data_IF_459432784029
#
_entry.id   IF_459432784029
#
_cell.length_a   1.000
_cell.length_b   1.000
_cell.length_c   1.000
_cell.angle_alpha   90.00
_cell.angle_beta   90.00
_cell.angle_gamma   90.00
#
_symmetry.space_group_name_H-M   'P 1'
#
loop_
_entity.id
_entity.type
_entity.pdbx_description
1 polymer ?
#
# COMPACT_ATOMS: atom_id res chain seq x y z
N UNK A 1 -10.03 -5.61 -4.26
CA UNK A 1 -10.29 -6.49 -5.40
C UNK A 1 -9.94 -8.12 -4.60
N UNK A 2 -8.26 -8.09 -4.07
CA UNK A 2 -7.83 -8.93 -3.83
C UNK A 2 -8.82 -9.55 -2.21
N UNK A 3 -9.17 -8.92 -1.25
CA UNK A 3 -9.70 -9.11 -0.18
C UNK A 3 -10.79 -9.81 -0.60
N UNK A 4 -11.63 -9.09 -1.70
CA UNK A 4 -12.77 -10.16 -2.02
C UNK A 4 -12.43 -11.48 -2.30
N UNK A 5 -11.43 -11.79 -3.14
CA UNK A 5 -10.77 -13.32 -4.10
C UNK A 5 -10.57 -14.18 -2.51
N UNK A 6 -9.98 -13.35 -1.30
CA UNK A 6 -9.78 -13.94 0.15
C UNK A 6 -10.99 -14.31 0.62
N UNK A 7 -12.21 -14.19 0.14
CA UNK A 7 -13.55 -14.32 0.69
C UNK A 7 -13.91 -15.25 -0.20
N UNK A 8 -13.87 -16.18 -0.93
CA UNK A 8 -14.26 -17.11 -1.97
C UNK A 8 -14.83 -16.24 -3.27
N UNK A 9 -14.97 -15.11 -3.98
CA UNK A 9 -14.85 -14.74 -4.90
C UNK A 9 -13.94 -15.40 -5.89
N UNK A 10 -14.48 -15.75 -6.46
CA UNK A 10 -13.72 -16.15 -7.88
C UNK A 10 -13.74 -14.53 -9.33
N UNK A 11 -12.26 -15.30 -10.09
CA UNK A 11 -12.35 -13.80 -10.75
C UNK A 11 -13.09 -13.78 -11.67
N UNK A 12 -14.16 -14.79 -12.43
CA UNK A 12 -15.03 -14.06 -12.93
C UNK A 12 -16.16 -13.35 -12.17
N UNK A 13 -16.26 -13.60 -11.16
CA UNK A 13 -17.59 -13.11 -10.29
C UNK A 13 -16.79 -11.11 -10.52
N UNK A 14 -15.33 -11.25 -9.67
CA UNK A 14 -14.67 -10.08 -9.78
C UNK A 14 -15.42 -9.27 -10.76
N UNK A 15 -14.53 -9.54 -12.32
CA UNK A 15 -14.71 -9.19 -13.48
C UNK A 15 -15.97 -8.36 -13.92
N UNK A 16 -17.34 -9.14 -13.32
CA UNK A 16 -18.66 -8.90 -13.51
C UNK A 16 -19.05 -8.07 -12.67
N UNK A 17 -18.84 -8.16 -11.18
CA UNK A 17 -18.49 -7.15 -10.42
C UNK A 17 -18.22 -5.65 -10.71
N UNK A 18 -17.01 -5.80 -11.12
CA UNK A 18 -16.34 -4.13 -11.25
C UNK A 18 -16.06 -3.89 -13.18
N UNK A 19 -16.97 -5.07 -13.94
CA UNK A 19 -16.72 -4.34 -15.48
C UNK A 19 -15.46 -4.56 -15.91
N UNK A 20 -14.33 -5.07 -15.49
CA UNK A 20 -12.91 -5.72 -15.75
C UNK A 20 -12.66 -6.73 -16.66
N UNK A 21 -11.80 -7.06 -16.83
CA UNK A 21 -11.93 -8.29 -17.81
C UNK A 21 -11.45 -9.52 -16.67
N UNK A 22 -11.19 -10.71 -17.13
CA UNK A 22 -10.79 -11.84 -16.16
C UNK A 22 -9.00 -11.65 -16.20
N UNK A 23 -8.72 -11.59 -17.03
CA UNK A 23 -7.12 -11.23 -16.99
C UNK A 23 -6.34 -9.89 -16.29
N UNK A 24 -7.58 -8.98 -16.60
CA UNK A 24 -6.94 -7.72 -15.44
C UNK A 24 -6.88 -8.25 -14.30
N UNK A 25 -7.75 -8.48 -14.06
CA UNK A 25 -8.14 -9.49 -12.27
C UNK A 25 -6.81 -10.14 -11.67
N UNK A 26 -6.69 -11.32 -12.39
CA UNK A 26 -5.86 -11.95 -12.17
C UNK A 26 -4.09 -11.53 -12.50
N UNK A 27 -3.88 -10.51 -13.29
CA UNK A 27 -2.67 -9.48 -13.13
C UNK A 27 -2.51 -8.93 -11.85
N UNK A 28 -3.79 -7.91 -11.56
CA UNK A 28 -3.40 -7.55 -10.29
C UNK A 28 -3.37 -8.33 -9.02
N UNK A 29 -4.07 -9.69 -8.57
CA UNK A 29 -4.13 -10.51 -7.46
C UNK A 29 -2.50 -11.20 -7.61
N UNK A 30 -2.06 -11.42 -8.81
CA UNK A 30 -0.71 -11.77 -9.18
C UNK A 30 0.65 -11.05 -8.64
N UNK A 31 0.35 -9.79 -8.80
CA UNK A 31 1.26 -8.38 -8.72
C UNK A 31 0.84 -8.59 -7.30
N UNK A 32 0.07 -8.08 -6.29
CA UNK A 32 -0.91 -7.74 -5.08
C UNK A 32 -0.03 -8.48 -4.20
N UNK A 33 0.06 -9.96 -4.49
CA UNK A 33 0.43 -11.96 -4.21
C UNK A 33 2.13 -11.62 -3.99
N UNK A 34 2.83 -11.42 -5.17
CA UNK A 34 3.70 -11.98 -5.62
C UNK A 34 5.06 -10.99 -4.48
N UNK A 35 5.63 -10.93 -3.71
CA UNK A 35 7.25 -10.48 -3.09
C UNK A 35 7.87 -10.82 -3.74
N UNK A 36 9.05 -9.37 -3.53
CA UNK A 36 10.65 -9.59 -4.41
C UNK A 36 10.95 -11.11 -3.76
N UNK A 37 11.78 -11.59 -4.59
CA UNK A 37 12.88 -12.96 -4.61
C UNK A 37 13.86 -12.53 -3.70
N UNK A 38 14.04 -11.64 -3.21
CA UNK A 38 14.91 -11.00 -2.29
C UNK A 38 14.46 -11.31 -1.02
N UNK A 39 15.22 -11.87 -0.38
CA UNK A 39 15.09 -12.49 1.12
C UNK A 39 14.93 -11.64 2.67
N UNK A 40 15.38 -10.47 2.27
CA UNK A 40 15.44 -9.40 3.06
C UNK A 40 14.11 -8.56 2.92
N UNK A 41 13.49 -8.48 1.74
CA UNK A 41 12.38 -8.03 1.60
C UNK A 41 10.74 -8.55 2.13
N UNK A 42 10.65 -8.42 3.81
CA UNK A 42 9.31 -8.34 4.53
C UNK A 42 8.50 -7.68 4.64
N UNK A 43 8.02 -6.56 4.02
CA UNK A 43 6.96 -6.16 3.67
C UNK A 43 6.75 -5.75 2.69
N UNK A 44 5.76 -5.66 1.72
CA UNK A 44 4.81 -5.05 0.47
C UNK A 44 3.70 -4.31 0.84
N UNK A 45 3.92 -3.01 0.21
CA UNK A 45 3.20 -1.44 0.29
C UNK A 45 2.17 -1.56 -1.43
N UNK A 46 1.23 -1.90 -1.45
CA UNK A 46 0.27 -1.58 -2.63
C UNK A 46 -0.43 -0.68 -2.28
N UNK A 47 -0.18 0.75 -2.90
CA UNK A 47 -0.59 1.63 -3.16
C UNK A 47 -1.89 1.80 -4.11
N UNK A 48 -3.01 1.72 -3.71
CA UNK A 48 -3.90 1.89 -4.53
C UNK A 48 -4.43 3.28 -4.75
N UNK A 49 -5.84 3.30 -5.98
CA UNK A 49 -6.07 4.44 -6.23
C UNK A 49 -7.46 3.74 -6.56
N UNK A 50 -8.89 3.64 -5.95
CA UNK A 50 -9.89 2.87 -5.86
C UNK A 50 -9.42 1.62 -5.68
N UNK A 51 -9.80 0.42 -6.55
CA UNK A 51 -9.36 -0.57 -7.10
C UNK A 51 -8.86 -1.17 -7.48
N UNK A 52 -7.60 0.06 -8.27
CA UNK A 52 -6.61 -0.05 -8.97
C UNK A 52 -5.37 -0.02 -8.32
N UNK A 53 -4.50 -1.06 -8.89
CA UNK A 53 -3.34 -1.00 -8.41
C UNK A 53 -1.76 0.30 -9.13
N UNK A 54 -1.54 0.83 -8.04
CA UNK A 54 -0.67 2.04 -9.22
C UNK A 54 0.73 1.94 -8.74
N UNK A 55 1.37 1.41 -7.40
CA UNK A 55 2.83 1.15 -7.31
C UNK A 55 2.46 0.14 -6.54
N UNK A 56 3.52 -0.46 -6.85
CA UNK A 56 3.84 -1.49 -5.42
C UNK A 56 5.48 -0.62 -4.95
N UNK A 57 5.22 -1.10 -3.83
CA UNK A 57 6.55 -0.74 -2.70
C UNK A 57 7.41 -2.12 -1.81
N UNK A 58 8.27 -2.28 -2.27
CA UNK A 58 8.72 -4.00 -1.55
C UNK A 58 9.68 -3.48 -0.40
N UNK A 59 9.71 -3.47 1.10
CA UNK A 59 10.87 -2.80 2.02
C UNK A 59 11.72 -4.02 2.35
N UNK A 60 12.63 -3.51 2.49
CA UNK A 60 13.79 -4.32 2.77
C UNK A 60 14.57 -3.68 4.23
N UNK A 61 13.79 -3.41 5.59
CA UNK A 61 14.32 -2.93 6.69
C UNK A 61 16.03 -3.08 6.99
N UNK A 62 16.78 -4.40 6.94
CA UNK A 62 17.70 -4.70 6.89
C UNK A 62 18.84 -3.77 6.24
N UNK A 63 18.75 -3.47 5.23
CA UNK A 63 19.07 -2.35 4.26
C UNK A 63 19.03 -1.11 4.47
N UNK A 64 17.82 -0.83 5.03
CA UNK A 64 17.00 0.73 4.84
C UNK A 64 16.82 1.23 2.99
N UNK A 65 16.11 0.32 2.07
CA UNK A 65 16.15 0.07 1.02
C UNK A 65 14.78 0.03 0.58
N UNK A 66 14.01 0.14 -0.74
CA UNK A 66 12.86 -0.14 -1.30
C UNK A 66 12.91 -0.50 -2.70
N UNK A 67 12.17 -1.52 -3.46
CA UNK A 67 12.12 -1.35 -4.97
C UNK A 67 10.71 -0.99 -5.06
N UNK A 68 10.57 -0.69 -6.60
CA UNK A 68 9.02 0.02 -6.45
C UNK A 68 9.06 -0.39 -7.93
N UNK A 69 7.64 -0.34 -8.19
CA UNK A 69 6.96 -0.85 -9.86
C UNK A 69 5.52 -0.09 -9.85
N UNK A 70 5.87 0.72 -10.75
CA UNK A 70 4.60 1.70 -11.09
C UNK A 70 3.59 0.62 -12.29
N UNK A 71 2.61 0.80 -12.12
CA UNK A 71 1.54 -0.25 -12.99
C UNK A 71 0.55 1.25 -13.38
N UNK A 72 0.91 2.31 -13.34
CA UNK A 72 0.29 3.53 -14.05
C UNK A 72 0.99 4.47 -14.84
N UNK A 73 0.43 4.96 -15.79
CA UNK A 73 1.15 6.05 -16.39
C UNK A 73 0.87 7.59 -15.70
N UNK A 74 -0.29 7.42 -14.76
CA UNK A 74 -1.14 8.87 -14.51
C UNK A 74 0.40 9.22 -13.52
N UNK A 75 1.28 9.93 -13.61
CA UNK A 75 2.11 10.59 -12.65
C UNK A 75 1.56 10.57 -11.13
N UNK A 76 0.60 11.54 -11.06
CA UNK A 76 -0.02 12.09 -9.78
C UNK A 76 -0.61 10.69 -8.54
N UNK A 77 -1.18 9.23 -9.79
CA UNK A 77 -1.43 8.37 -8.88
C UNK A 77 -0.03 7.57 -8.53
N UNK A 78 0.70 7.79 -8.89
CA UNK A 78 2.46 7.08 -8.66
C UNK A 78 2.41 7.32 -7.23
N UNK A 79 2.97 6.54 -6.44
CA UNK A 79 3.07 7.24 -4.68
C UNK A 79 4.79 8.08 -4.89
N UNK A 80 5.72 7.65 -5.61
CA UNK A 80 6.48 9.17 -5.78
C UNK A 80 6.48 9.49 -7.07
N UNK A 81 5.91 9.86 -7.78
CA UNK A 81 5.58 10.57 -8.88
C UNK A 81 6.67 10.07 -10.02
N UNK A 82 7.29 11.19 -10.37
CA UNK A 82 8.21 10.76 -11.38
C UNK A 82 9.94 10.10 -10.61
N UNK A 83 9.49 9.92 -9.94
CA UNK A 83 11.27 9.24 -8.82
C UNK A 83 10.83 7.79 -9.38
N UNK A 84 11.87 7.38 -10.13
CA UNK A 84 11.90 5.70 -10.44
C UNK A 84 12.75 4.96 -9.65
N UNK A 85 13.98 5.46 -8.43
CA UNK A 85 14.50 4.79 -7.67
C UNK A 85 14.82 6.10 -6.46
N UNK A 86 12.96 5.90 -5.83
CA UNK A 86 13.35 6.18 -4.42
C UNK A 86 14.21 5.94 -3.59
N UNK A 87 14.67 6.95 -2.70
CA UNK A 87 15.81 6.76 -1.47
C UNK A 87 15.02 6.19 -0.42
N UNK A 88 15.26 5.87 0.99
CA UNK A 88 14.88 5.55 2.17
C UNK A 88 14.49 6.76 2.44
N UNK A 89 14.43 7.55 2.72
CA UNK A 89 14.33 9.44 3.05
C UNK A 89 13.05 9.58 2.17
N UNK A 90 13.07 9.33 0.76
CA UNK A 90 11.70 9.21 0.22
C UNK A 90 10.44 8.64 0.34
N UNK A 91 10.62 7.07 1.21
CA UNK A 91 10.10 6.57 1.52
C UNK A 91 9.29 7.05 3.00
N UNK A 92 10.47 7.42 3.60
CA UNK A 92 10.06 7.87 4.99
C UNK A 92 9.02 8.99 4.88
N UNK A 93 9.22 9.95 3.88
CA UNK A 93 8.13 11.45 3.58
C UNK A 93 7.10 10.62 3.02
N UNK A 94 6.94 9.50 2.07
CA UNK A 94 5.90 9.09 1.32
C UNK A 94 5.01 8.45 2.42
N UNK A 95 5.46 8.07 4.09
CA UNK A 95 4.98 7.47 4.74
C UNK A 95 3.89 8.56 5.69
N UNK A 96 4.84 9.15 6.31
CA UNK A 96 4.24 10.27 6.65
C UNK A 96 3.00 11.60 5.90
N UNK A 97 3.11 11.56 4.66
CA UNK A 97 2.19 12.42 3.83
C UNK A 97 1.16 11.07 3.30
N UNK A 98 0.77 10.14 4.00
CA UNK A 98 -0.36 9.54 4.41
C UNK A 98 -1.07 9.19 5.34
N UNK A 99 -0.76 10.24 6.56
CA UNK A 99 -1.00 9.86 7.89
C UNK A 99 -0.98 11.72 8.11
N UNK A 100 -1.84 11.95 9.43
CA UNK A 100 -2.07 12.89 10.03
C UNK A 100 -1.09 13.18 10.77
N UNK A 101 -0.57 14.80 10.45
CA UNK A 101 0.44 15.37 11.34
C UNK A 101 0.71 14.91 12.84
N UNK A 102 2.33 14.60 13.26
CA UNK A 102 2.50 14.41 14.26
C UNK A 102 2.21 16.05 15.47
N UNK A 103 1.79 16.84 14.68
CA UNK A 103 1.74 18.31 15.52
C UNK A 103 -0.22 18.56 15.92
N UNK A 104 -0.81 17.38 14.87
CA UNK A 104 -2.21 17.55 15.02
C UNK A 104 -2.81 17.70 16.92
N UNK A 105 -3.69 18.14 16.52
CA UNK A 105 -4.36 18.54 18.14
C UNK A 105 -4.75 17.45 19.05
N UNK A 106 -4.57 17.16 20.34
CA UNK A 106 -5.18 16.19 20.96
C UNK A 106 -4.29 14.28 20.27
N UNK A 107 -2.78 14.68 20.38
CA UNK A 107 -2.71 13.47 18.97
C UNK A 107 -2.78 12.27 20.04
N UNK A 108 -2.72 12.14 21.37
CA UNK A 108 -2.90 11.37 22.19
C UNK A 108 -4.13 10.10 21.83
N UNK A 109 -5.60 11.36 22.36
CA UNK A 109 -6.53 10.68 21.62
C UNK A 109 -6.72 10.26 20.38
N UNK A 110 -5.81 11.19 19.62
CA UNK A 110 -5.96 10.16 17.98
C UNK A 110 -5.37 8.81 17.81
N UNK A 111 -4.10 8.82 18.42
CA UNK A 111 -3.68 7.65 18.18
C UNK A 111 -4.52 6.13 19.56
N UNK A 112 -4.89 7.16 20.35
CA UNK A 112 -5.56 5.97 21.16
C UNK A 112 -7.17 5.13 20.02
N UNK A 113 -7.48 6.12 19.12
CA UNK A 113 -8.88 5.91 19.06
C UNK A 113 -8.38 4.93 17.55
N UNK A 114 -7.23 5.35 16.69
CA UNK A 114 -6.69 4.20 15.63
C UNK A 114 -6.56 2.97 16.17
N UNK A 115 -5.64 3.41 17.44
CA UNK A 115 -5.67 1.89 18.17
C UNK A 115 -3.93 1.79 18.44
N UNK A 116 -2.86 2.66 18.57
CA UNK A 116 -1.33 2.40 18.27
C UNK A 116 -0.76 3.43 19.53
N UNK A 117 0.33 2.62 20.21
CA UNK A 117 0.31 3.30 21.34
C UNK A 117 1.46 4.30 21.26
N UNK A 118 2.14 4.52 19.97
CA UNK A 118 2.60 5.90 20.17
C UNK A 118 2.80 6.52 18.56
N UNK A 119 3.36 7.25 18.67
CA UNK A 119 3.33 7.84 16.73
C UNK A 119 4.47 7.14 15.65
N UNK A 120 3.90 6.20 15.16
CA UNK A 120 4.74 5.61 13.64
C UNK A 120 3.57 5.48 12.75
N UNK A 121 4.32 5.84 11.93
CA UNK A 121 3.98 6.07 10.14
C UNK A 121 3.27 4.88 9.33
N UNK A 122 3.93 3.82 10.18
CA UNK A 122 3.61 2.74 9.24
C UNK A 122 3.07 2.12 10.11
N UNK A 123 2.88 1.72 11.06
CA UNK A 123 1.94 1.50 12.05
C UNK A 123 0.59 2.26 12.13
N UNK A 124 0.43 3.54 11.98
CA UNK A 124 -0.83 4.07 11.49
C UNK A 124 -1.69 3.90 10.64
N UNK A 125 -0.53 3.49 8.81
CA UNK A 125 -0.61 3.30 7.75
C UNK A 125 -1.69 1.77 8.04
N UNK A 126 -1.14 0.95 8.81
CA UNK A 126 -1.56 -0.70 8.64
C UNK A 126 -3.16 -0.59 9.28
N UNK A 127 -3.30 0.23 10.13
CA UNK A 127 -4.82 0.92 10.94
C UNK A 127 -5.47 1.12 9.85
N UNK A 128 -5.12 2.43 9.99
CA UNK A 128 -6.57 3.21 8.46
C UNK A 128 -5.94 2.99 7.16
N UNK A 129 -5.20 2.19 6.66
CA UNK A 129 -4.65 1.86 5.30
C UNK A 129 -4.32 3.06 4.65
N UNK A 130 -4.19 4.00 5.03
CA UNK A 130 -2.97 5.35 4.53
C UNK A 130 -4.18 6.28 3.69
N UNK A 131 -5.43 5.94 4.44
CA UNK A 131 -6.51 6.41 3.59
C UNK A 131 -6.64 8.01 4.22
N UNK A 132 -7.13 8.96 3.11
CA UNK A 132 -6.48 10.49 3.42
C UNK A 132 -8.47 10.82 2.87
N UNK A 133 -8.76 12.32 3.35
CA UNK A 133 -10.24 12.40 2.96
C UNK A 133 -10.16 13.15 1.52
N UNK A 134 -8.79 13.81 1.05
CA UNK A 134 -8.84 14.47 -0.13
C UNK A 134 -8.72 13.83 -1.15
N UNK A 135 -8.49 12.07 -0.99
CA UNK A 135 -8.14 11.24 -2.35
C UNK A 135 -8.76 10.11 -2.24
N UNK A 136 -8.72 9.20 -3.05
CA UNK A 136 -9.75 7.92 -3.42
C UNK A 136 -8.19 6.87 -3.34
N UNK A 137 -6.84 7.23 -3.13
CA UNK A 137 -5.82 6.51 -2.72
C UNK A 137 -5.45 6.35 -1.71
N UNK A 138 -5.28 4.77 -1.41
CA UNK A 138 -4.88 3.70 0.18
C UNK A 138 -3.92 3.12 -0.22
N UNK A 139 -3.41 2.25 0.62
CA UNK A 139 -2.26 1.58 0.67
C UNK A 139 -3.07 -0.23 1.83
N UNK A 140 -2.36 -0.82 0.64
CA UNK A 140 -2.77 -2.47 1.42
C UNK A 140 -1.51 -2.64 1.87
N UNK A 141 -1.05 -3.45 2.94
CA UNK A 141 0.24 -3.63 3.96
C UNK A 141 0.26 -4.99 3.90
N UNK A 142 0.92 -5.84 3.48
CA UNK A 142 1.47 -7.48 3.03
C UNK A 142 2.43 -7.63 3.87
N UNK A 143 2.65 -8.28 5.01
CA UNK A 143 3.50 -9.08 5.11
C UNK A 143 4.41 -10.18 4.99
N UNK A 144 5.37 -10.63 4.85
CA UNK A 144 5.99 -11.79 4.34
C UNK A 144 5.59 -12.39 5.25
N UNK A 145 5.18 -13.73 4.91
CA UNK A 145 4.95 -14.90 6.08
C UNK A 145 6.14 -15.85 6.38
N UNK A 146 6.43 -15.93 8.16
CA UNK A 146 7.64 -16.22 8.43
C UNK A 146 7.21 -18.02 7.54
N UNK A 147 8.11 -18.25 7.16
CA UNK A 147 8.57 -19.66 6.77
C UNK A 147 8.68 -20.90 7.54
#
# INVERSE_FOLDING_TARGET
>A
MLALHQHGMGATELAKKYGISRQTIYKQLERAQNFSNDPNTMLRLNYMNRNDLCTTIDVDFKHEKIKIKNYTDKIPLRAFGVVENPTWEDFQWFLKDRCFPETRAHLKWVLSDVGVPFYDPLMIIEKTKGKMAEDQQWIEVIHRKAS
#
